data_IF_012640465018
#
_entry.id   IF_012640465018
#
_cell.length_a   1.000
_cell.length_b   1.000
_cell.length_c   1.000
_cell.angle_alpha   90.00
_cell.angle_beta   90.00
_cell.angle_gamma   90.00
#
_symmetry.space_group_name_H-M   'P 1'
#
loop_
_entity.id
_entity.type
_entity.pdbx_description
1 polymer ?
#
# COMPACT_ATOMS: atom_id res chain seq x y z
N UNK A 1 9.88 1.07 -4.79
CA UNK A 1 9.84 -0.08 -4.20
C UNK A 1 9.39 -1.16 -5.20
N UNK A 2 10.35 -1.67 -5.81
CA UNK A 2 10.78 -2.38 -7.07
C UNK A 2 9.42 -3.42 -7.30
N UNK A 3 8.76 -3.79 -6.10
CA UNK A 3 7.81 -4.57 -6.25
C UNK A 3 6.51 -4.49 -6.86
N UNK A 4 6.38 -3.03 -7.14
CA UNK A 4 4.97 -2.21 -7.50
C UNK A 4 5.43 -2.01 -8.62
N UNK A 5 6.26 -1.55 -9.53
CA UNK A 5 7.17 -1.83 -10.87
C UNK A 5 6.86 -2.98 -11.53
N UNK A 6 7.09 -4.08 -10.75
CA UNK A 6 6.91 -5.52 -11.33
C UNK A 6 5.55 -6.09 -11.71
N UNK A 7 4.84 -5.40 -11.13
CA UNK A 7 3.03 -5.66 -11.23
C UNK A 7 2.60 -4.81 -11.84
N UNK A 8 3.34 -3.92 -12.75
CA UNK A 8 3.54 -3.09 -14.02
C UNK A 8 2.15 -1.97 -13.06
N UNK A 9 2.81 -1.66 -11.74
CA UNK A 9 1.85 -0.27 -11.41
C UNK A 9 0.79 -0.34 -10.23
N UNK A 10 0.27 0.22 -9.58
CA UNK A 10 -1.07 0.49 -8.98
C UNK A 10 -2.20 1.39 -9.03
N UNK A 11 -3.13 1.29 -9.50
CA UNK A 11 -4.18 1.96 -9.63
C UNK A 11 -5.12 2.42 -8.18
N UNK A 12 -4.72 3.83 -8.14
CA UNK A 12 -5.32 4.52 -6.76
C UNK A 12 -6.44 5.87 -7.08
N UNK A 13 -7.04 5.88 -6.56
CA UNK A 13 -7.89 6.74 -6.20
C UNK A 13 -7.38 7.89 -5.28
N UNK A 14 -6.83 9.02 -6.01
CA UNK A 14 -6.56 9.85 -4.64
C UNK A 14 -7.65 10.39 -4.01
N UNK A 15 -7.50 10.40 -2.36
CA UNK A 15 -9.03 11.51 -2.05
C UNK A 15 -8.56 12.88 -1.89
N UNK A 16 -7.03 13.21 -1.81
CA UNK A 16 -6.89 14.86 -1.81
C UNK A 16 -5.47 15.14 -2.51
N UNK A 17 -5.42 16.21 -2.89
CA UNK A 17 -4.18 16.60 -3.95
C UNK A 17 -3.38 16.88 -2.45
N UNK A 18 -1.83 16.04 -2.81
CA UNK A 18 -0.60 16.18 -1.88
C UNK A 18 0.21 17.11 -2.51
N UNK A 19 0.32 17.90 -1.95
CA UNK A 19 1.84 19.12 -1.93
C UNK A 19 2.90 19.44 -0.97
N UNK A 20 3.59 18.36 -1.06
CA UNK A 20 4.90 18.39 -0.07
C UNK A 20 6.60 18.82 -0.59
N UNK A 21 6.51 20.40 0.03
CA UNK A 21 7.45 20.95 -0.95
C UNK A 21 9.11 20.91 -0.07
N UNK A 22 8.68 19.93 0.79
CA UNK A 22 10.13 19.39 1.63
C UNK A 22 10.33 18.12 1.61
N UNK A 23 9.92 17.54 0.44
CA UNK A 23 9.77 15.75 0.66
C UNK A 23 11.58 15.62 0.56
N UNK A 24 12.19 14.55 1.43
CA UNK A 24 13.53 14.00 1.39
C UNK A 24 13.95 13.68 -0.06
N UNK A 25 14.89 14.53 -0.58
CA UNK A 25 15.63 14.10 -2.04
C UNK A 25 16.32 12.22 -1.32
N UNK A 26 16.74 12.00 -0.50
CA UNK A 26 18.19 11.09 -0.11
C UNK A 26 19.31 11.55 0.05
N UNK A 27 19.68 12.46 -0.46
CA UNK A 27 20.88 13.23 -0.15
C UNK A 27 21.26 14.74 0.66
N UNK A 28 20.42 14.34 1.69
CA UNK A 28 20.06 15.33 2.68
C UNK A 28 19.95 16.57 2.14
N UNK A 29 18.88 16.95 1.37
CA UNK A 29 18.14 17.96 0.58
C UNK A 29 16.78 17.70 0.67
N UNK A 30 16.04 18.56 -0.23
CA UNK A 30 14.67 18.50 0.15
C UNK A 30 13.93 18.98 -1.82
N UNK A 31 12.99 17.93 -2.13
CA UNK A 31 12.67 18.06 -3.47
C UNK A 31 10.98 18.19 -2.83
N UNK A 32 10.24 19.27 -4.18
CA UNK A 32 8.95 18.79 -4.02
C UNK A 32 7.92 17.66 -4.99
N UNK A 33 7.26 17.11 -4.43
CA UNK A 33 6.21 16.24 -4.50
C UNK A 33 5.39 16.32 -4.55
N UNK A 34 4.07 16.66 -5.72
CA UNK A 34 3.05 16.53 -5.55
C UNK A 34 2.14 15.88 -6.64
N UNK A 35 0.76 15.41 -5.85
CA UNK A 35 -0.36 14.38 -6.87
C UNK A 35 -1.22 15.38 -6.30
N UNK A 36 -1.99 14.78 -7.34
CA UNK A 36 -3.22 15.54 -7.46
C UNK A 36 -4.27 14.82 -7.10
N UNK A 37 -6.16 14.75 -6.74
CA UNK A 37 -6.60 14.14 -6.15
C UNK A 37 -7.25 13.29 -7.18
N UNK A 38 -8.01 12.12 -7.57
CA UNK A 38 -8.58 11.22 -8.44
C UNK A 38 -7.86 10.35 -8.80
N UNK A 39 -8.15 9.48 -9.90
CA UNK A 39 -7.76 8.05 -9.90
C UNK A 39 -6.48 8.28 -11.25
N UNK A 40 -5.94 7.46 -10.91
CA UNK A 40 -4.13 7.77 -11.13
C UNK A 40 -3.56 5.96 -11.46
N UNK A 41 -2.74 6.17 -12.20
CA UNK A 41 -1.34 4.38 -12.23
C UNK A 41 -0.14 4.97 -11.29
N UNK A 42 0.30 4.48 -10.33
CA UNK A 42 1.55 4.82 -9.54
C UNK A 42 2.03 3.44 -9.56
N UNK A 43 3.58 3.92 -10.30
CA UNK A 43 4.96 3.48 -10.03
C UNK A 43 5.34 3.09 -9.17
N UNK A 44 6.13 2.23 -8.60
CA UNK A 44 6.88 1.95 -7.02
C UNK A 44 7.63 3.31 -6.37
N UNK A 45 7.98 4.21 -6.99
CA UNK A 45 8.29 5.32 -6.60
C UNK A 45 8.07 6.25 -6.55
N UNK A 46 6.72 6.76 -7.15
CA UNK A 46 5.78 7.45 -6.86
C UNK A 46 4.50 7.21 -5.35
N UNK A 47 4.54 5.62 -5.89
CA UNK A 47 3.32 5.12 -4.83
C UNK A 47 4.44 5.09 -2.88
N UNK A 48 6.09 4.67 -3.49
CA UNK A 48 6.68 5.03 -1.72
C UNK A 48 6.84 6.43 -1.62
N UNK A 49 6.76 7.37 -2.14
CA UNK A 49 6.81 9.18 -2.39
C UNK A 49 5.25 9.17 -1.53
N UNK A 50 4.07 8.56 -2.19
CA UNK A 50 2.90 9.01 -1.33
C UNK A 50 2.24 8.34 0.13
N UNK A 51 2.78 7.09 -0.25
CA UNK A 51 2.81 6.64 1.53
C UNK A 51 3.85 7.34 2.80
N UNK A 52 4.84 7.80 2.16
CA UNK A 52 5.64 8.22 2.92
C UNK A 52 5.43 10.02 3.20
N UNK A 53 4.89 11.00 2.57
CA UNK A 53 4.55 12.05 2.31
C UNK A 53 4.17 12.35 3.79
N UNK A 54 4.67 12.84 4.47
CA UNK A 54 3.88 13.92 6.03
C UNK A 54 3.37 15.21 6.13
N UNK A 55 3.92 15.79 5.05
CA UNK A 55 3.84 17.31 5.05
C UNK A 55 1.90 17.65 4.37
N UNK A 56 1.38 18.34 4.85
CA UNK A 56 -0.52 18.69 5.57
C UNK A 56 -1.02 17.79 6.23
N UNK A 57 -0.62 16.62 6.95
CA UNK A 57 -1.29 15.65 7.24
C UNK A 57 -0.77 14.85 8.26
N UNK A 58 -1.82 14.01 9.08
CA UNK A 58 -1.63 13.75 10.21
C UNK A 58 -1.06 12.37 9.90
N UNK A 59 -0.46 11.53 11.29
CA UNK A 59 -0.26 10.31 11.10
C UNK A 59 -1.25 9.31 10.92
N UNK A 60 -2.46 9.79 11.20
CA UNK A 60 -3.75 9.04 10.58
C UNK A 60 -3.80 9.00 9.22
N UNK A 61 -3.41 10.32 8.46
CA UNK A 61 -3.74 10.42 7.20
C UNK A 61 -2.46 9.28 6.21
N UNK A 62 -1.91 9.33 7.41
CA UNK A 62 -0.36 8.56 6.26
C UNK A 62 -0.69 7.07 6.66
N UNK A 63 -1.47 6.32 7.55
CA UNK A 63 -1.98 5.16 7.77
C UNK A 63 -2.89 4.86 6.90
N UNK A 64 -4.12 5.82 6.85
CA UNK A 64 -5.09 5.63 5.71
C UNK A 64 -4.36 5.65 4.11
N UNK A 65 -3.15 6.42 3.86
CA UNK A 65 -2.59 6.30 2.99
C UNK A 65 -1.91 4.68 2.55
N UNK A 66 -1.51 4.03 3.50
CA UNK A 66 -1.16 3.11 3.65
C UNK A 66 -1.57 1.89 3.33
N UNK A 67 -3.00 1.87 4.03
CA UNK A 67 -4.22 0.93 3.47
C UNK A 67 -4.63 0.86 2.27
N UNK A 68 -4.86 2.14 1.62
CA UNK A 68 -4.86 2.30 0.29
C UNK A 68 -4.20 1.71 -0.90
N UNK A 69 -2.89 2.09 -0.42
CA UNK A 69 -1.96 1.48 -1.16
C UNK A 69 -1.71 -0.02 -0.89
N UNK A 70 -2.10 -0.71 0.34
CA UNK A 70 -1.99 -2.35 0.51
C UNK A 70 -3.26 -2.54 -0.48
N UNK A 71 -4.74 -1.88 -0.30
CA UNK A 71 -5.63 -2.32 -0.95
C UNK A 71 -5.56 -2.59 -3.19
N UNK A 72 -4.75 -1.03 -3.03
CA UNK A 72 -4.13 -1.27 -4.80
C UNK A 72 -3.13 -2.40 -5.26
N UNK A 73 -2.38 -2.42 -4.23
CA UNK A 73 -1.65 -3.67 -4.69
C UNK A 73 -2.24 -5.24 -4.90
N UNK A 74 -3.34 -5.22 -3.40
CA UNK A 74 -4.19 -6.73 -3.70
C UNK A 74 -5.24 -6.70 -4.82
N UNK A 75 -5.57 -5.28 -5.59
CA UNK A 75 -6.30 -4.94 -6.30
C UNK A 75 -5.49 -5.74 -7.94
N UNK A 76 -4.40 -5.13 -8.21
CA UNK A 76 -3.75 -5.38 -8.99
C UNK A 76 -3.02 -6.90 -8.76
N UNK A 77 -2.46 -7.41 -7.75
CA UNK A 77 -1.93 -8.76 -7.76
C UNK A 77 -3.29 -9.66 -7.98
N UNK A 78 -4.58 -9.65 -7.34
CA UNK A 78 -5.87 -10.39 -7.86
C UNK A 78 -6.06 -10.17 -9.31
N UNK A 79 -6.31 -9.08 -9.85
CA UNK A 79 -6.53 -8.65 -11.41
C UNK A 79 -5.81 -9.57 -12.42
N UNK A 80 -4.54 -9.21 -12.39
CA UNK A 80 -3.67 -9.86 -13.01
C UNK A 80 -3.54 -11.39 -12.60
N UNK A 81 -3.85 -12.32 -13.85
CA UNK A 81 -3.82 -13.94 -13.58
C UNK A 81 -2.34 -14.35 -13.41
N UNK A 82 -1.54 -13.51 -12.51
CA UNK A 82 -0.48 -13.70 -11.96
C UNK A 82 -0.77 -15.02 -10.67
N UNK A 83 -2.18 -14.82 -10.13
CA UNK A 83 -2.64 -16.18 -9.04
C UNK A 83 -2.97 -17.57 -9.82
N UNK A 84 -3.15 -17.38 -11.39
CA UNK A 84 -3.65 -18.81 -12.00
C UNK A 84 -2.20 -19.09 -12.98
N UNK A 85 -1.21 -18.64 -12.75
CA UNK A 85 0.17 -19.25 -12.79
C UNK A 85 1.26 -19.37 -12.25
N UNK A 86 1.67 -21.18 -11.82
CA UNK A 86 2.84 -21.12 -11.14
C UNK A 86 4.62 -20.36 -10.95
N UNK A 87 4.46 -19.93 -12.18
CA UNK A 87 5.56 -19.34 -12.77
C UNK A 87 5.05 -17.91 -12.19
N UNK A 88 4.11 -17.34 -12.67
CA UNK A 88 3.74 -15.98 -12.02
C UNK A 88 3.95 -15.72 -10.07
N UNK A 89 3.68 -16.82 -9.68
CA UNK A 89 3.79 -16.74 -8.31
C UNK A 89 5.51 -17.10 -7.92
N UNK A 90 6.30 -17.44 -8.48
CA UNK A 90 7.60 -17.88 -8.29
C UNK A 90 8.21 -16.38 -8.50
N UNK A 91 8.08 -15.76 -9.54
CA UNK A 91 8.34 -14.63 -9.90
C UNK A 91 8.08 -13.43 -8.92
N UNK A 92 6.88 -13.62 -8.60
CA UNK A 92 6.12 -12.61 -7.27
C UNK A 92 7.06 -12.93 -6.15
N UNK A 93 7.17 -14.27 -5.91
CA UNK A 93 7.69 -14.08 -4.41
C UNK A 93 9.42 -14.06 -4.75
N UNK A 94 10.41 -14.20 -5.57
CA UNK A 94 11.36 -14.37 -5.79
C UNK A 94 11.41 -12.48 -5.45
N UNK A 95 10.72 -11.32 -6.38
CA UNK A 95 10.96 -10.23 -5.77
C UNK A 95 10.75 -9.62 -4.40
N UNK A 96 9.94 -10.08 -3.54
CA UNK A 96 9.71 -10.58 -2.41
C UNK A 96 10.77 -10.40 -1.56
N UNK A 97 11.55 -11.58 -1.89
CA UNK A 97 12.30 -12.08 -1.27
C UNK A 97 13.93 -11.24 -0.91
N UNK A 98 13.42 -10.26 -1.84
CA UNK A 98 14.44 -9.63 -2.10
C UNK A 98 14.43 -8.42 -1.46
N UNK A 99 12.81 -7.90 -1.01
CA UNK A 99 13.11 -6.35 -0.43
C UNK A 99 12.23 -6.73 0.94
N UNK A 100 11.82 -7.91 1.17
CA UNK A 100 10.66 -8.26 2.57
C UNK A 100 11.57 -9.98 3.41
N UNK A 101 11.94 -9.64 4.65
CA UNK A 101 11.84 -10.47 5.33
C UNK A 101 10.93 -11.40 6.27
N UNK A 102 10.69 -12.54 5.53
CA UNK A 102 9.12 -13.24 6.10
C UNK A 102 9.83 -14.69 6.37
N UNK A 103 9.36 -15.11 7.30
CA UNK A 103 8.80 -16.68 7.21
C UNK A 103 8.84 -17.56 6.49
N UNK A 104 7.48 -16.53 5.37
CA UNK A 104 6.45 -17.55 4.55
C UNK A 104 7.25 -17.85 3.56
N UNK A 105 7.68 -19.60 3.04
CA UNK A 105 7.81 -19.92 1.49
C UNK A 105 6.73 -19.60 0.50
N UNK A 106 7.12 -20.26 -0.90
CA UNK A 106 6.35 -20.11 -1.88
C UNK A 106 5.01 -20.99 -1.53
N UNK A 107 5.05 -21.82 -1.19
CA UNK A 107 3.72 -23.00 -0.82
C UNK A 107 2.45 -22.15 0.09
N UNK A 108 3.19 -21.58 1.40
CA UNK A 108 2.48 -20.55 1.64
C UNK A 108 1.63 -19.35 1.19
N UNK A 109 2.78 -18.44 0.10
CA UNK A 109 2.42 -17.43 -0.39
C UNK A 109 1.52 -17.96 -1.45
N UNK A 110 1.46 -19.43 -2.16
CA UNK A 110 0.46 -19.58 -2.79
C UNK A 110 -0.92 -19.44 -2.41
N UNK A 111 -1.04 -20.67 -1.38
CA UNK A 111 -2.09 -20.94 -0.97
C UNK A 111 -2.86 -19.51 -0.22
N UNK A 112 -2.03 -18.61 0.53
CA UNK A 112 -2.88 -17.01 0.67
C UNK A 112 -3.22 -16.66 -0.61
N UNK A 113 -2.67 -16.52 -1.56
CA UNK A 113 -3.48 -15.84 -2.64
C UNK A 113 -4.23 -16.71 -3.56
N UNK A 114 -4.25 -18.26 -3.58
CA UNK A 114 -5.69 -18.77 -4.04
C UNK A 114 -6.69 -17.96 -2.93
N UNK A 115 -6.49 -17.94 -1.55
CA UNK A 115 -7.71 -17.19 -0.57
C UNK A 115 -8.30 -16.15 -0.92
N UNK A 116 -7.07 -15.34 -1.46
CA UNK A 116 -7.23 -14.02 -1.53
C UNK A 116 -8.12 -13.63 -2.22
N UNK A 117 -8.68 -14.12 -3.55
CA UNK A 117 -9.39 -14.04 -4.46
C UNK A 117 -11.08 -14.52 -3.76
N UNK A 118 -11.09 -15.04 -2.60
CA UNK A 118 -12.48 -15.41 -1.63
C UNK A 118 -13.05 -14.89 -1.07
N UNK A 119 -11.90 -13.58 -0.50
CA UNK A 119 -12.27 -12.26 0.26
C UNK A 119 -12.65 -11.22 -0.39
N UNK A 120 -14.10 -10.84 -0.25
CA UNK A 120 -14.57 -9.48 -1.29
C UNK A 120 -13.62 -8.46 -0.43
N UNK A 121 -13.37 -7.44 -1.29
CA UNK A 121 -12.82 -5.85 -0.80
C UNK A 121 -13.52 -5.46 0.71
N UNK A 122 -14.77 -5.52 0.58
CA UNK A 122 -15.93 -5.52 1.89
C UNK A 122 -15.50 -6.47 2.75
N UNK A 123 -15.12 -7.18 2.58
CA UNK A 123 -14.53 -8.23 3.65
C UNK A 123 -13.53 -7.69 4.40
N UNK A 124 -12.79 -6.57 3.77
CA UNK A 124 -11.29 -6.47 4.72
C UNK A 124 -11.37 -5.06 5.31
N UNK A 125 -11.56 -5.43 6.87
CA UNK A 125 -11.60 -4.30 7.81
C UNK A 125 -10.32 -3.59 8.01
N UNK A 126 -10.19 -2.30 8.47
CA UNK A 126 -9.03 -1.74 8.49
C UNK A 126 -9.15 -0.69 9.20
N UNK A 127 -8.00 -0.88 10.34
CA UNK A 127 -8.07 0.18 11.71
C UNK A 127 -7.05 1.08 12.40
N UNK A 128 -7.04 2.25 12.46
CA UNK A 128 -6.27 3.07 13.04
C UNK A 128 -6.26 2.71 14.56
N UNK A 129 -5.46 2.33 15.03
CA UNK A 129 -5.34 2.67 16.58
C UNK A 129 -4.56 3.93 16.97
N UNK A 130 -5.97 4.54 17.30
CA UNK A 130 -5.72 5.64 18.35
C UNK A 130 -5.63 6.07 19.22
N UNK A 131 -4.80 7.03 19.64
CA UNK A 131 -5.15 7.46 21.29
C UNK A 131 -5.81 7.49 22.38
N UNK A 132 -7.16 7.98 21.06
CA UNK A 132 -8.46 8.28 21.44
C UNK A 132 -9.02 7.63 22.28
N UNK A 133 -8.64 6.10 22.07
CA UNK A 133 -9.46 4.88 23.03
C UNK A 133 -8.75 4.66 24.48
N UNK A 134 -8.24 5.19 25.11
CA UNK A 134 -7.85 5.41 26.30
C UNK A 134 -8.34 5.62 27.30
N UNK A 135 -9.56 6.48 27.09
CA UNK A 135 -9.99 7.24 28.00
C UNK A 135 -11.46 5.84 28.35
N UNK A 136 -11.44 5.80 29.60
CA UNK A 136 -12.64 4.80 30.22
C UNK A 136 -14.12 5.50 29.38
N UNK A 137 -14.41 6.52 29.37
CA UNK A 137 -15.76 6.71 28.87
C UNK A 137 -15.86 7.57 27.64
N UNK A 138 -14.74 7.21 26.25
CA UNK A 138 -14.90 8.17 24.73
C UNK A 138 -15.29 6.85 23.87
N UNK A 139 -16.53 6.26 23.52
CA UNK A 139 -16.34 6.11 21.85
C UNK A 139 -15.42 6.25 21.17
N UNK A 140 -14.62 4.96 20.53
CA UNK A 140 -13.70 4.84 19.98
C UNK A 140 -13.87 5.87 18.55
N UNK A 141 -14.08 7.26 18.15
CA UNK A 141 -14.54 7.25 16.80
C UNK A 141 -13.98 7.02 15.42
N UNK A 142 -14.56 6.07 14.75
CA UNK A 142 -14.50 5.25 13.43
C UNK A 142 -13.88 6.66 12.84
N UNK A 143 -13.00 7.20 12.68
CA UNK A 143 -12.71 8.16 11.48
C UNK A 143 -13.19 7.95 9.86
#
# INVERSE_FOLDING_TARGET
MQFIDLIGGIEIDVPKSIVDMSYPDNNYGYQVFRINAGKQLLDGKTALKYVRSRHSTSDFDRSTRQQLILQAIRDKVLSIDTLTSPSKIQDLYNSLKEHVWTDLDVSDLGFFAVRAKDIPRDGIYATNINESCYGLNMACQAG
#
